data_IF_443857727330
#
_entry.id   IF_443857727330
#
_cell.length_a   1.000
_cell.length_b   1.000
_cell.length_c   1.000
_cell.angle_alpha   90.00
_cell.angle_beta   90.00
_cell.angle_gamma   90.00
#
_symmetry.space_group_name_H-M   'P 1'
#
loop_
_entity.id
_entity.type
_entity.pdbx_description
1 polymer ?
#
# COMPACT_ATOMS: atom_id res chain seq x y z
N UNK A 1 -22.02 -16.21 10.69
CA UNK A 1 -21.19 -16.61 9.78
C UNK A 1 -21.45 -17.91 9.02
N UNK A 2 -21.57 -17.65 8.11
CA UNK A 2 -21.44 -19.12 6.74
C UNK A 2 -19.97 -19.56 6.94
N UNK A 3 -19.61 -20.43 7.36
CA UNK A 3 -17.95 -20.95 6.71
C UNK A 3 -18.29 -21.17 5.49
N UNK A 4 -17.60 -21.34 4.39
CA UNK A 4 -17.46 -21.31 3.12
C UNK A 4 -18.26 -22.97 2.74
N UNK A 5 -18.98 -22.91 1.55
CA UNK A 5 -19.25 -24.23 1.36
C UNK A 5 -18.42 -24.94 0.47
N UNK A 6 -17.20 -23.94 -0.02
CA UNK A 6 -16.25 -24.85 -0.09
C UNK A 6 -14.42 -24.83 0.34
N UNK A 7 -14.74 -24.51 1.55
CA UNK A 7 -13.45 -23.83 2.44
C UNK A 7 -12.90 -23.01 2.08
N UNK A 8 -12.87 -22.25 0.97
CA UNK A 8 -12.34 -20.94 0.48
C UNK A 8 -12.65 -19.45 1.04
N UNK A 9 -12.30 -19.15 2.35
CA UNK A 9 -12.30 -17.64 2.81
C UNK A 9 -11.09 -16.85 2.28
N UNK A 10 -11.53 -15.72 2.15
CA UNK A 10 -10.39 -14.66 1.90
C UNK A 10 -9.39 -14.81 3.58
N UNK A 11 -8.53 -14.85 3.85
CA UNK A 11 -7.58 -15.02 4.92
C UNK A 11 -7.57 -14.08 5.09
N UNK A 12 -6.44 -12.68 4.16
CA UNK A 12 -6.45 -11.23 4.89
C UNK A 12 -6.41 -10.64 3.38
N UNK A 13 -6.60 -9.19 3.29
CA UNK A 13 -7.36 -8.39 2.49
C UNK A 13 -5.55 -7.34 2.55
N UNK A 14 -4.86 -7.81 1.96
CA UNK A 14 -3.65 -6.82 1.88
C UNK A 14 -3.84 -5.73 0.81
N UNK A 15 -3.71 -4.36 1.07
CA UNK A 15 -3.83 -3.42 -0.26
C UNK A 15 -2.23 -2.65 -0.04
N UNK A 16 -2.00 -2.55 -1.37
CA UNK A 16 -1.05 -0.99 -1.32
C UNK A 16 -1.56 -0.22 -0.28
N UNK A 17 -0.73 0.38 -0.04
CA UNK A 17 -0.31 1.75 0.92
C UNK A 17 -0.61 2.81 0.24
N UNK A 18 0.02 3.21 -1.27
CA UNK A 18 0.10 3.93 -2.46
C UNK A 18 -1.10 4.01 -2.98
N UNK A 19 -1.64 2.95 -3.41
CA UNK A 19 -2.89 3.26 -4.56
C UNK A 19 -4.18 2.04 -4.27
N UNK A 20 -3.71 1.67 -3.30
CA UNK A 20 -5.19 0.87 -2.44
C UNK A 20 -5.14 -0.55 -3.40
N UNK A 21 -4.33 -0.75 -4.20
CA UNK A 21 -4.42 -2.80 -5.40
C UNK A 21 -4.68 -3.27 -4.10
N UNK A 22 -5.35 -4.49 -4.52
CA UNK A 22 -5.50 -5.47 -3.77
C UNK A 22 -4.02 -6.28 -4.08
N UNK A 23 -3.26 -6.79 -2.87
CA UNK A 23 -1.93 -7.85 -3.35
C UNK A 23 -2.64 -9.01 -2.51
N UNK A 24 -2.36 -9.97 -3.45
CA UNK A 24 -2.52 -11.52 -3.26
C UNK A 24 -1.45 -12.01 -3.14
N UNK A 25 -1.45 -13.13 -1.97
CA UNK A 25 -0.44 -13.98 -1.50
C UNK A 25 0.95 -14.53 -3.08
N UNK A 26 -0.10 -14.69 -3.99
CA UNK A 26 0.29 -15.40 -5.40
C UNK A 26 0.91 -14.29 -6.25
N UNK A 27 0.53 -13.28 -6.20
CA UNK A 27 0.95 -11.83 -6.90
C UNK A 27 2.59 -11.49 -6.91
N UNK A 28 2.87 -10.42 -8.31
CA UNK A 28 4.01 -10.04 -8.22
C UNK A 28 4.97 -9.51 -6.61
N UNK A 29 5.92 -9.96 -6.55
CA UNK A 29 6.39 -10.08 -5.03
C UNK A 29 6.07 -8.40 -4.74
N UNK A 30 5.76 -8.49 -3.05
CA UNK A 30 5.07 -7.26 -2.85
C UNK A 30 6.35 -6.62 -1.72
N UNK A 31 6.69 -5.25 -1.81
CA UNK A 31 7.88 -5.13 -1.27
C UNK A 31 7.42 -4.12 0.22
N UNK A 32 8.09 -4.48 1.24
CA UNK A 32 7.81 -4.25 2.54
C UNK A 32 8.71 -3.05 2.72
N UNK A 33 8.13 -1.82 3.31
CA UNK A 33 9.46 -0.68 3.47
C UNK A 33 8.87 0.00 4.72
N UNK A 34 9.34 0.09 5.90
CA UNK A 34 8.91 0.99 7.39
C UNK A 34 7.79 0.46 7.58
N UNK A 35 7.19 -0.91 7.32
CA UNK A 35 5.56 -1.29 7.81
C UNK A 35 4.61 -1.20 6.92
N UNK A 36 4.97 -0.83 5.81
CA UNK A 36 4.28 -0.55 4.89
C UNK A 36 4.27 -1.41 3.59
N UNK A 37 3.17 -1.90 2.73
CA UNK A 37 3.07 -2.76 2.01
C UNK A 37 2.93 -1.94 0.54
N UNK A 38 3.99 -2.37 -0.75
CA UNK A 38 3.31 -1.51 -1.69
C UNK A 38 3.65 -2.88 -2.66
N UNK A 39 2.61 -2.50 -3.91
CA UNK A 39 2.33 -3.44 -5.25
C UNK A 39 3.42 -3.33 -6.24
N UNK A 40 3.99 -2.32 -6.03
CA UNK A 40 5.61 -1.83 -7.14
C UNK A 40 6.35 -0.70 -6.74
N UNK A 41 7.99 -0.78 -6.97
CA UNK A 41 8.90 -0.17 -6.59
C UNK A 41 8.03 1.39 -6.92
N UNK A 42 7.64 1.43 -8.40
CA UNK A 42 6.62 2.77 -8.81
C UNK A 42 5.79 3.59 -7.30
N UNK A 43 5.09 2.40 -6.75
CA UNK A 43 4.30 3.10 -5.83
C UNK A 43 4.91 3.80 -4.45
N UNK A 44 6.48 2.67 -4.64
CA UNK A 44 7.14 3.18 -3.10
C UNK A 44 7.52 4.60 -3.42
N UNK A 45 8.12 5.02 -5.08
CA UNK A 45 8.63 6.40 -5.48
C UNK A 45 7.62 7.44 -5.12
N UNK A 46 6.84 6.65 -5.75
CA UNK A 46 5.39 7.83 -5.44
C UNK A 46 4.98 8.32 -4.24
N UNK A 47 4.95 7.50 -3.58
CA UNK A 47 4.54 7.65 -1.67
C UNK A 47 5.73 8.56 -1.45
N UNK A 48 7.40 8.27 -1.69
CA UNK A 48 8.24 9.22 -1.27
C UNK A 48 7.91 10.33 -1.46
N UNK A 49 7.97 10.55 -2.93
CA UNK A 49 7.49 12.17 -3.63
C UNK A 49 6.67 12.98 -3.67
N UNK A 50 5.76 12.07 -2.63
CA UNK A 50 4.27 13.10 -2.62
C UNK A 50 4.65 13.66 -0.91
N UNK A 51 5.13 12.60 0.09
CA UNK A 51 5.66 13.04 0.93
C UNK A 51 6.68 14.56 1.21
N UNK A 52 7.86 14.66 0.44
CA UNK A 52 8.19 15.32 0.11
C UNK A 52 7.60 17.07 -0.11
N UNK A 53 7.09 16.88 -1.12
CA UNK A 53 6.02 17.68 -1.69
C UNK A 53 4.97 18.53 -0.43
N UNK A 54 4.54 17.29 0.20
CA UNK A 54 3.62 17.88 1.46
C UNK A 54 4.37 18.60 2.58
N UNK A 55 5.67 18.43 2.54
CA UNK A 55 6.71 19.02 3.62
C UNK A 55 7.13 20.25 3.13
N UNK A 56 7.46 20.37 1.54
CA UNK A 56 7.56 21.42 1.26
C UNK A 56 6.52 22.74 1.12
N UNK A 57 5.28 21.92 1.08
CA UNK A 57 4.29 22.87 1.22
C UNK A 57 3.91 23.15 2.72
N UNK A 58 3.88 22.90 4.07
CA UNK A 58 3.73 23.02 4.72
C UNK A 58 4.95 24.23 5.55
N UNK A 59 6.30 23.74 5.09
CA UNK A 59 7.29 24.83 5.37
C UNK A 59 7.14 26.37 4.44
N UNK A 60 6.43 26.24 3.40
CA UNK A 60 6.17 27.35 2.33
C UNK A 60 4.59 28.48 3.45
N UNK A 61 3.79 27.21 3.94
CA UNK A 61 2.46 28.10 4.56
C UNK A 61 2.95 28.45 5.92
N UNK A 62 4.36 28.03 6.66
CA UNK A 62 4.95 28.83 7.76
C UNK A 62 5.50 30.32 7.91
N UNK A 63 5.90 30.54 6.40
CA UNK A 63 6.66 31.69 5.80
C UNK A 63 6.25 32.54 5.17
#
# INVERSE_FOLDING_TARGET
MKFSQNGLYIEQYIKCTNCGALIYENGPASTHVDGHVFCSQWCIDWSKARQVRRAQQEERAKA
#
